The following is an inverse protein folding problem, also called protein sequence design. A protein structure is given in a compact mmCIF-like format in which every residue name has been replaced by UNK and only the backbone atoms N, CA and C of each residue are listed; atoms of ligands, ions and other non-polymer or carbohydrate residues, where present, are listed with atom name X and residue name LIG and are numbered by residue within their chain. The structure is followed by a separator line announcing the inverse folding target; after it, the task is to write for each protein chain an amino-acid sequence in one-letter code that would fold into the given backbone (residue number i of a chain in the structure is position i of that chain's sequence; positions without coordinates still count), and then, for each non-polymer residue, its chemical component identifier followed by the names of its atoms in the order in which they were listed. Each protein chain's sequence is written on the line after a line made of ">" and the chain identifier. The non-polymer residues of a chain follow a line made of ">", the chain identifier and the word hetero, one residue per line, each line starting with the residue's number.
data_IF_476754734268
#
_entry.id   IF_476754734268
#
_cell.length_a   1.000
_cell.length_b   1.000
_cell.length_c   1.000
_cell.angle_alpha   90.00
_cell.angle_beta   90.00
_cell.angle_gamma   90.00
#
_symmetry.space_group_name_H-M   'P 1'
#
loop_
_entity.id
_entity.type
_entity.pdbx_description
1 polymer ?
#
# COMPACT_ATOMS: atom_id res chain seq x y z
N UNK A 1 -24.09 -7.90 -1.30
CA UNK A 1 -21.97 -7.38 -0.87
C UNK A 1 -21.73 -7.78 -2.05
N UNK A 2 -20.82 -6.53 -2.58
CA UNK A 2 -19.69 -6.76 -3.58
C UNK A 2 -18.43 -7.00 -3.17
N UNK A 3 -17.56 -7.84 -3.37
CA UNK A 3 -16.24 -8.16 -3.21
C UNK A 3 -15.66 -8.23 -4.58
N UNK A 4 -14.26 -8.40 -4.12
CA UNK A 4 -13.30 -8.16 -4.90
C UNK A 4 -12.22 -9.46 -4.97
N UNK A 5 -11.98 -9.88 -5.99
CA UNK A 5 -11.39 -11.33 -6.35
C UNK A 5 -9.95 -10.91 -7.09
N UNK A 6 -8.77 -10.97 -6.15
CA UNK A 6 -7.51 -10.72 -7.02
C UNK A 6 -7.22 -12.37 -7.76
N UNK A 7 -6.58 -12.75 -8.83
CA UNK A 7 -6.00 -13.68 -9.45
C UNK A 7 -4.52 -13.25 -9.63
N UNK A 8 -3.71 -12.91 -8.49
CA UNK A 8 -2.40 -12.10 -8.65
C UNK A 8 -1.15 -13.68 -9.22
N UNK A 9 -1.18 -13.19 -10.38
CA UNK A 9 -0.01 -14.27 -10.99
C UNK A 9 1.06 -14.61 -10.24
N UNK A 10 1.64 -12.77 -9.79
CA UNK A 10 2.95 -13.35 -8.99
C UNK A 10 3.07 -12.28 -7.98
N UNK A 11 1.49 -12.37 -7.30
CA UNK A 11 1.43 -10.70 -6.54
C UNK A 11 0.99 -9.68 -7.37
N UNK A 12 0.48 -8.90 -6.28
CA UNK A 12 0.81 -7.76 -6.69
C UNK A 12 1.02 -6.34 -5.86
N UNK A 13 1.47 -5.38 -6.39
CA UNK A 13 2.37 -4.22 -5.46
C UNK A 13 0.59 -3.44 -5.07
N UNK A 14 1.27 -1.97 -4.15
CA UNK A 14 0.20 -1.39 -4.00
C UNK A 14 -0.14 -0.40 -4.69
N UNK A 15 0.97 0.29 -5.84
CA UNK A 15 0.38 1.09 -7.06
C UNK A 15 -0.01 0.09 -7.85
N UNK A 16 -0.11 -0.65 -8.10
CA UNK A 16 -0.58 -2.02 -9.19
C UNK A 16 -2.10 -2.32 -8.81
N UNK A 17 -2.37 -2.60 -7.33
CA UNK A 17 -3.92 -2.22 -7.07
C UNK A 17 -4.39 -1.13 -7.09
N UNK A 18 -3.86 0.20 -6.77
CA UNK A 18 -4.27 1.41 -7.29
C UNK A 18 -4.73 1.50 -8.53
N UNK A 19 -4.22 1.23 -9.52
CA UNK A 19 -4.40 1.27 -10.63
C UNK A 19 -5.23 0.55 -11.34
N UNK A 20 -5.76 -1.08 -10.52
CA UNK A 20 -6.66 -1.28 -10.80
C UNK A 20 -8.13 -0.97 -10.40
N UNK A 21 -7.72 -0.55 -9.16
CA UNK A 21 -8.80 0.44 -8.61
C UNK A 21 -9.54 1.38 -9.30
N UNK A 22 -8.74 2.42 -9.92
CA UNK A 22 -8.84 3.25 -11.35
C UNK A 22 -9.87 3.09 -12.00
N UNK A 23 -9.27 1.59 -12.64
CA UNK A 23 -9.81 0.93 -13.83
C UNK A 23 -11.11 0.58 -13.17
N UNK A 24 -11.45 0.38 -11.25
CA UNK A 24 -12.83 -0.27 -11.57
C UNK A 24 -13.69 0.57 -10.81
N UNK A 25 -13.57 2.15 -11.56
CA UNK A 25 -14.32 3.65 -11.36
C UNK A 25 -13.94 4.75 -10.34
N UNK A 26 -12.76 4.10 -9.52
CA UNK A 26 -12.33 4.94 -8.59
C UNK A 26 -11.69 6.58 -9.36
N UNK A 27 -12.36 7.52 -8.75
CA UNK A 27 -11.89 8.98 -10.11
C UNK A 27 -10.37 8.70 -9.16
N UNK A 28 -9.32 9.31 -10.58
CA UNK A 28 -8.12 9.55 -9.88
C UNK A 28 -7.70 10.95 -8.85
N UNK A 29 -8.59 11.78 -8.98
CA UNK A 29 -8.50 12.61 -8.43
C UNK A 29 -8.56 12.69 -7.01
N UNK A 30 -9.59 11.68 -6.43
CA UNK A 30 -8.89 11.14 -5.30
C UNK A 30 -8.09 10.74 -4.36
N UNK A 31 -7.26 10.05 -5.22
CA UNK A 31 -6.18 9.24 -4.69
C UNK A 31 -4.98 11.11 -4.50
N UNK A 32 -5.15 11.73 -4.86
CA UNK A 32 -4.49 13.30 -4.42
C UNK A 32 -5.16 13.39 -2.78
N UNK A 33 -6.54 13.65 -3.07
CA UNK A 33 -7.43 14.05 -1.80
C UNK A 33 -7.15 12.84 -0.34
N UNK A 34 -6.27 11.46 -0.69
CA UNK A 34 -6.14 10.93 0.32
C UNK A 34 -4.98 11.11 0.42
N UNK A 35 -3.29 11.48 -0.31
CA UNK A 35 -2.32 11.80 0.07
C UNK A 35 -2.25 12.93 0.68
N UNK A 36 -3.15 14.53 0.97
CA UNK A 36 -3.09 15.38 1.39
C UNK A 36 -3.43 14.76 2.79
N UNK A 37 -4.81 14.29 2.74
CA UNK A 37 -5.38 13.88 3.84
C UNK A 37 -4.19 13.12 5.22
N UNK A 38 -3.69 12.48 4.79
CA UNK A 38 -1.94 11.95 5.29
C UNK A 38 -1.14 12.78 5.98
N UNK A 39 -1.16 14.35 5.21
CA UNK A 39 -0.09 15.10 5.61
C UNK A 39 1.10 15.01 5.09
N UNK A 40 1.31 14.35 4.35
CA UNK A 40 2.51 13.69 3.73
C UNK A 40 2.93 14.30 2.27
N UNK A 41 4.59 14.43 2.11
CA UNK A 41 4.80 15.17 1.17
C UNK A 41 4.77 14.23 -0.27
N UNK A 42 3.91 14.03 -1.07
CA UNK A 42 3.76 13.61 -2.39
C UNK A 42 3.34 13.76 -3.49
N UNK A 43 3.52 13.76 -4.60
CA UNK A 43 2.79 13.83 -5.85
C UNK A 43 2.05 12.89 -6.67
N UNK A 44 0.94 12.14 -6.58
CA UNK A 44 -0.08 11.53 -7.38
C UNK A 44 0.16 11.64 -9.00
N UNK A 45 0.70 10.74 -9.61
CA UNK A 45 0.82 10.68 -11.06
C UNK A 45 -0.77 8.98 -11.31
N UNK A 46 -1.22 9.77 -12.63
CA UNK A 46 -1.77 8.61 -12.65
C UNK A 46 -1.76 8.86 -14.66
N UNK A 47 -1.41 7.54 -14.77
CA UNK A 47 -1.27 7.63 -16.36
C UNK A 47 -1.60 5.75 -16.96
N UNK A 48 -2.72 6.15 -17.93
CA UNK A 48 -2.66 4.85 -18.90
C UNK A 48 -1.05 4.49 -19.66
N UNK A 49 -1.51 3.01 -19.45
CA UNK A 49 0.21 2.69 -20.17
C UNK A 49 0.17 1.58 -20.88
N UNK A 50 0.84 1.16 -21.68
CA UNK A 50 0.90 -0.35 -21.93
C UNK A 50 2.11 -1.14 -21.97
N UNK A 51 1.23 -2.10 -20.79
CA UNK A 51 2.53 -3.12 -20.25
C UNK A 51 2.61 -4.69 -20.65
N UNK A 52 3.45 -4.82 -21.95
CA UNK A 52 3.64 -5.77 -22.71
C UNK A 52 2.43 -6.56 -23.48
N UNK A 53 2.08 -5.19 -24.12
CA UNK A 53 0.59 -5.64 -25.02
C UNK A 53 -0.94 -5.30 -23.92
N UNK A 54 -0.57 -4.87 -22.80
CA UNK A 54 -1.83 -5.07 -22.07
C UNK A 54 -2.19 -3.55 -21.45
N UNK A 55 -3.05 -3.19 -21.79
CA UNK A 55 -3.70 -1.06 -21.74
C UNK A 55 -3.80 -1.68 -19.89
N UNK A 56 -3.06 -0.41 -19.30
CA UNK A 56 -3.74 -0.63 -17.64
C UNK A 56 -3.65 0.53 -16.99
N UNK A 57 -3.99 1.03 -16.27
CA UNK A 57 -3.64 2.07 -15.37
C UNK A 57 -2.49 2.02 -14.31
N UNK A 58 -1.57 2.70 -14.10
CA UNK A 58 -0.55 3.03 -13.38
C UNK A 58 0.00 4.13 -12.48
N UNK A 59 -0.38 3.96 -11.50
CA UNK A 59 -0.30 5.10 -10.45
C UNK A 59 1.09 5.08 -9.63
N UNK A 60 1.74 6.19 -9.65
CA UNK A 60 2.98 6.58 -8.80
C UNK A 60 3.05 7.73 -7.79
N UNK A 61 3.60 7.50 -6.57
CA UNK A 61 3.75 8.25 -6.08
C UNK A 61 5.66 8.98 -6.43
N UNK A 62 5.56 10.46 -6.40
CA UNK A 62 6.52 10.85 -6.42
C UNK A 62 7.24 12.04 -5.37
N UNK A 63 8.00 11.42 -4.36
CA UNK A 63 8.18 11.55 -3.44
C UNK A 63 9.66 11.94 -2.92
N UNK A 64 9.95 13.27 -2.32
CA UNK A 64 11.27 14.00 -2.08
C UNK A 64 12.07 12.71 -1.51
N UNK A 65 13.40 13.22 -2.20
CA UNK A 65 14.72 12.33 -1.44
C UNK A 65 14.67 12.59 0.09
N UNK A 66 15.51 11.29 0.76
CA UNK A 66 15.81 11.74 2.44
C UNK A 66 14.76 11.68 2.79
N UNK A 67 13.90 10.72 3.33
CA UNK A 67 12.88 10.76 3.51
C UNK A 67 13.50 9.70 4.88
N UNK A 68 12.83 9.68 6.27
CA UNK A 68 13.51 9.43 7.22
C UNK A 68 12.79 7.78 6.94
N UNK A 69 13.27 6.53 7.96
CA UNK A 69 13.11 5.24 8.28
C UNK A 69 12.11 5.74 9.37
N UNK A 70 10.80 5.14 9.42
CA UNK A 70 10.00 5.04 10.29
C UNK A 70 9.89 4.06 11.14
N UNK A 71 9.84 4.16 12.72
CA UNK A 71 9.29 2.95 13.54
C UNK A 71 7.93 2.70 13.17
N UNK A 72 7.63 1.68 13.47
CA UNK A 72 6.05 0.63 13.55
C UNK A 72 5.02 1.86 14.36
N UNK A 73 5.63 2.40 15.59
CA UNK A 73 4.93 3.68 16.65
C UNK A 73 4.59 4.64 15.34
N UNK A 74 5.63 5.55 14.99
CA UNK A 74 5.54 6.27 13.82
C UNK A 74 4.53 6.42 12.72
N UNK A 75 4.13 5.00 11.96
CA UNK A 75 3.65 5.19 11.39
C UNK A 75 2.49 5.07 11.80
N UNK A 76 1.94 3.93 12.79
CA UNK A 76 1.01 4.38 13.44
C UNK A 76 0.26 5.58 13.91
N UNK A 77 0.91 6.30 14.60
CA UNK A 77 0.68 7.61 14.66
C UNK A 77 0.61 8.56 13.33
N UNK A 78 1.05 8.55 12.64
CA UNK A 78 0.68 8.70 11.02
C UNK A 78 -0.85 8.75 10.70
N UNK A 79 -0.62 7.06 10.89
CA UNK A 79 -2.16 6.37 10.23
C UNK A 79 -3.72 7.35 10.83
N UNK A 80 -3.33 6.84 12.40
CA UNK A 80 -4.34 8.05 13.50
C UNK A 80 -4.41 9.36 13.06
N UNK A 81 -3.52 10.21 12.67
CA UNK A 81 -3.34 11.73 12.58
C UNK A 81 -3.77 11.82 11.39
N UNK A 82 -4.28 11.06 10.46
CA UNK A 82 -4.54 11.28 8.98
C UNK A 82 -6.25 11.55 8.92
N UNK A 83 -6.72 12.73 8.00
CA UNK A 83 -7.97 13.52 7.79
C UNK A 83 -8.43 12.40 7.25
N UNK A 84 -8.74 10.70 7.44
CA UNK A 84 -9.19 9.69 6.66
C UNK A 84 -10.50 9.48 7.52
N UNK A 85 -11.63 8.56 7.10
CA UNK A 85 -12.08 7.71 8.27
C UNK A 85 -12.02 6.79 8.99
N UNK A 86 -12.32 6.50 9.97
CA UNK A 86 -11.79 5.88 11.02
C UNK A 86 -12.07 4.32 10.06
N UNK A 87 -12.62 3.46 9.40
CA UNK A 87 -12.28 2.38 9.31
C UNK A 87 -11.30 2.02 8.11
N UNK A 88 -11.19 3.32 7.11
CA UNK A 88 -9.12 3.35 6.54
C UNK A 88 -8.72 3.70 7.68
N UNK A 89 -8.25 4.08 8.35
CA UNK A 89 -7.23 4.19 9.70
C UNK A 89 -7.35 2.58 10.18
N UNK A 90 -8.45 2.08 10.71
CA UNK A 90 -8.16 0.94 11.05
C UNK A 90 -7.88 -0.46 10.79
N UNK A 91 -8.08 -0.06 9.13
CA UNK A 91 -7.64 -1.20 7.83
C UNK A 91 -6.13 -0.43 7.99
N UNK A 92 -5.53 0.19 7.75
CA UNK A 92 -4.43 0.61 7.22
C UNK A 92 -3.49 0.32 8.51
N UNK A 93 -3.74 0.76 10.01
CA UNK A 93 -3.24 -0.25 11.08
C UNK A 93 -2.89 -1.80 11.00
N UNK A 94 -3.93 -2.51 10.72
CA UNK A 94 -3.93 -3.70 10.70
C UNK A 94 -3.00 -4.24 9.91
N UNK A 95 -3.23 -3.65 8.86
CA UNK A 95 -1.97 -4.00 7.32
C UNK A 95 -0.35 -3.68 7.74
N UNK A 96 -0.34 -2.21 8.92
CA UNK A 96 1.40 -2.64 9.47
C UNK A 96 1.55 -2.94 10.27
N UNK A 97 0.72 -3.77 11.68
CA UNK A 97 0.63 -4.38 12.71
C UNK A 97 0.85 -6.05 12.05
N UNK A 98 0.33 -6.44 11.08
CA UNK A 98 0.37 -7.39 10.38
C UNK A 98 2.00 -7.72 9.49
N UNK A 99 2.87 -6.67 8.97
CA UNK A 99 3.74 -6.80 8.39
C UNK A 99 4.85 -6.31 9.36
N UNK A 100 4.85 -5.95 10.46
CA UNK A 100 5.64 -6.27 11.65
C UNK A 100 5.62 -7.24 12.07
N UNK A 101 4.67 -7.81 12.67
CA UNK A 101 4.68 -9.01 13.06
C UNK A 101 5.30 -10.37 12.01
N UNK A 102 5.21 -10.16 11.18
CA UNK A 102 5.84 -10.83 9.63
C UNK A 102 7.14 -10.54 9.73
N UNK A 103 8.12 -8.91 10.04
CA UNK A 103 9.54 -8.32 9.64
C UNK A 103 9.99 -9.29 11.60
N UNK A 104 9.49 -8.68 12.52
CA UNK A 104 10.03 -8.96 13.84
C UNK A 104 10.02 -11.08 13.65
N UNK A 105 9.26 -11.47 12.96
CA UNK A 105 9.51 -13.20 12.63
C UNK A 105 10.72 -13.22 12.02
N UNK A 106 11.15 -12.52 11.12
CA UNK A 106 12.17 -12.57 10.22
C UNK A 106 13.66 -12.73 10.62
N UNK A 107 13.35 -11.97 11.28
CA UNK A 107 14.44 -10.72 12.03
C UNK A 107 14.70 -11.21 13.51
N UNK A 108 13.75 -11.95 14.43
CA UNK A 108 14.63 -12.64 15.53
C UNK A 108 13.98 -11.65 16.76
N UNK A 109 13.37 -10.32 16.42
CA UNK A 109 13.28 -8.92 17.07
C UNK A 109 11.61 -8.77 18.00
N UNK A 110 11.29 -8.37 19.07
CA UNK A 110 10.13 -7.73 19.34
C UNK A 110 9.20 -7.54 18.87
N UNK A 111 8.23 -7.06 18.44
CA UNK A 111 7.48 -6.67 17.01
C UNK A 111 7.12 -4.76 17.48
N UNK A 112 7.42 -4.31 18.40
CA UNK A 112 7.67 -3.19 19.15
C UNK A 112 8.74 -2.28 18.72
N UNK A 113 10.16 -3.27 18.26
CA UNK A 113 11.24 -3.34 18.30
C UNK A 113 11.55 -3.50 16.53
N UNK A 114 10.67 -3.35 15.64
CA UNK A 114 10.94 -3.31 14.74
C UNK A 114 10.93 -2.04 13.75
N UNK A 115 12.13 -2.08 13.08
CA UNK A 115 12.41 -1.01 12.42
C UNK A 115 12.04 -1.30 10.92
N UNK A 116 11.26 -1.05 10.11
CA UNK A 116 10.93 -1.43 8.77
C UNK A 116 12.15 -0.84 7.66
N UNK A 117 12.67 -1.51 7.30
CA UNK A 117 14.06 -1.49 6.08
C UNK A 117 13.19 -0.77 4.93
N UNK A 118 12.49 -1.84 4.44
CA UNK A 118 11.63 -1.33 3.09
C UNK A 118 10.03 -0.61 3.37
N UNK A 119 9.38 -1.26 4.08
CA UNK A 119 8.11 -1.17 4.45
C UNK A 119 8.22 -0.10 5.39
N UNK A 120 8.67 1.07 5.77
CA UNK A 120 8.59 2.10 6.12
C UNK A 120 9.17 3.28 5.60
N UNK A 121 9.29 3.31 4.28
CA UNK A 121 9.24 4.18 3.19
C UNK A 121 8.08 4.52 2.99
N UNK A 122 8.18 5.84 2.47
CA UNK A 122 6.64 6.50 2.29
C UNK A 122 6.04 6.21 1.41
N UNK A 123 6.32 5.80 -0.13
CA UNK A 123 5.93 5.20 -0.68
C UNK A 123 5.16 3.56 -0.14
N UNK A 124 4.98 2.83 0.84
CA UNK A 124 4.49 1.69 1.55
C UNK A 124 3.42 2.21 1.90
N UNK A 125 3.86 3.30 3.08
CA UNK A 125 2.79 4.37 3.62
C UNK A 125 1.61 4.19 2.96
N UNK A 126 1.86 5.42 1.65
CA UNK A 126 1.18 5.79 0.97
C UNK A 126 0.33 4.90 -0.16
N UNK A 127 0.95 3.83 -0.31
CA UNK A 127 0.37 2.45 -0.80
C UNK A 127 -1.03 1.84 -0.06
N UNK A 128 -0.67 1.43 0.70
CA UNK A 128 -1.55 1.10 2.49
C UNK A 128 -2.57 1.55 2.49
N UNK A 129 -2.18 3.46 2.71
CA UNK A 129 -3.62 4.17 3.05
C UNK A 129 -4.25 4.22 2.38
N UNK A 130 -3.79 4.47 1.01
CA UNK A 130 -4.42 4.88 -0.57
C UNK A 130 -5.21 3.79 -0.64
N UNK A 131 -4.75 2.51 -0.56
CA UNK A 131 -5.66 1.53 -0.94
C UNK A 131 -6.93 1.16 0.04
N UNK A 132 -6.12 1.23 1.06
CA UNK A 132 -7.48 0.99 2.20
C UNK A 132 -8.81 2.28 2.06
N UNK A 133 -8.24 3.87 1.71
CA UNK A 133 -9.12 4.72 1.72
C UNK A 133 -9.82 4.63 0.11
N UNK A 134 -9.07 4.08 -1.01
CA UNK A 134 -10.06 3.31 -1.93
C UNK A 134 -11.17 2.16 -2.38
N UNK A 135 -10.30 0.99 -1.36
CA UNK A 135 -11.72 0.21 -1.32
C UNK A 135 -12.88 1.01 -0.35
N UNK A 136 -12.72 1.58 0.28
CA UNK A 136 -13.73 2.21 1.20
C UNK A 136 -14.38 3.18 0.60
N UNK A 137 -13.65 4.05 -0.10
CA UNK A 137 -14.57 4.70 -1.15
C UNK A 137 -15.24 3.97 -2.85
N UNK A 138 -14.90 2.73 -2.71
CA UNK A 138 -15.71 1.97 -4.15
C UNK A 138 -16.69 0.99 -3.42
N UNK A 139 -16.89 0.94 -1.44
CA UNK A 139 -17.59 0.08 -0.85
C UNK A 139 -17.47 -1.19 -1.06
N UNK A 140 -16.65 -1.85 -1.35
CA UNK A 140 -15.75 -2.94 -1.35
C UNK A 140 -15.51 -3.54 -0.19
N UNK A 141 -16.29 -4.62 0.54
CA UNK A 141 -16.35 -5.22 1.98
C UNK A 141 -15.79 -6.24 2.01
N UNK A 142 -15.86 -7.50 0.62
CA UNK A 142 -15.12 -8.91 0.63
C UNK A 142 -13.77 -8.39 0.04
N UNK A 143 -12.93 -9.70 0.10
CA UNK A 143 -12.08 -9.62 -0.28
C UNK A 143 -11.36 -11.23 -0.73
N UNK A 144 -11.25 -11.26 -1.76
CA UNK A 144 -10.81 -13.09 -1.96
C UNK A 144 -9.49 -13.34 -2.62
N UNK A 145 -8.34 -13.57 -2.32
CA UNK A 145 -7.74 -13.71 -3.51
C UNK A 145 -7.03 -15.63 -4.23
N UNK A 146 -6.99 -15.81 -5.04
CA UNK A 146 -6.12 -17.02 -5.30
C UNK A 146 -5.12 -17.80 -5.12
N UNK A 147 -4.17 -18.12 -5.29
CA UNK A 147 -3.35 -18.86 -4.55
C UNK A 147 -2.52 -17.92 -5.25
N UNK A 148 -0.96 -16.86 -4.73
CA UNK A 148 0.24 -15.93 -5.71
C UNK A 148 0.86 -17.45 -5.65
N UNK A 149 1.66 -17.26 -7.15
CA UNK A 149 2.50 -18.63 -7.53
C UNK A 149 3.88 -17.57 -6.84
N UNK A 150 4.33 -18.58 -5.97
CA UNK A 150 5.66 -18.38 -5.21
C UNK A 150 6.38 -19.48 -5.59
N UNK A 151 7.52 -18.45 -6.69
CA UNK A 151 8.79 -19.01 -7.84
C UNK A 151 9.83 -18.84 -6.57
N UNK A 152 10.89 -19.65 -6.81
CA UNK A 152 12.55 -20.10 -5.93
C UNK A 152 13.50 -18.93 -7.13
N UNK A 153 13.77 -17.91 -6.34
CA UNK A 153 14.89 -16.99 -7.30
C UNK A 153 15.82 -16.46 -6.41
N UNK A 154 16.71 -15.30 -6.50
CA UNK A 154 17.72 -14.51 -5.73
C UNK A 154 17.33 -13.34 -6.45
N UNK A 155 17.24 -12.02 -5.81
CA UNK A 155 17.37 -10.96 -5.98
C UNK A 155 17.71 -9.41 -5.61
N UNK A 156 18.66 -8.70 -5.80
CA UNK A 156 18.91 -7.49 -4.78
C UNK A 156 18.38 -6.70 -4.33
N UNK A 157 18.41 -7.03 -2.89
CA UNK A 157 17.74 -5.78 -1.92
C UNK A 157 18.41 -5.52 -0.64
N UNK A 158 18.13 -4.79 0.05
CA UNK A 158 18.65 -4.34 1.06
C UNK A 158 19.35 -5.76 2.01
N UNK A 159 18.37 -6.66 1.82
CA UNK A 159 18.26 -7.52 2.83
C UNK A 159 19.02 -9.13 2.18
N UNK A 160 19.47 -8.45 0.81
CA UNK A 160 20.62 -9.49 -0.16
C UNK A 160 19.79 -10.28 -1.15
#
# INVERSE_FOLDING_TARGET
>A
MQGLIFDPFAGISGDMLLGALVDLGLEPDRLRSFVDATGLDAEVRVERVDRSGIACTRVAFVIPDGQPYRHLSDVLELVRGAGLPAPVRDRAESVFRRLAEAEASVHGVDVESVHFHEVGALDSILDVVCVAAAVDALGYAAFYTRPVAVGTGTVALDHG
#
